data_IF_844387589847
#
_entry.id   IF_844387589847
#
_cell.length_a   1.000
_cell.length_b   1.000
_cell.length_c   1.000
_cell.angle_alpha   90.00
_cell.angle_beta   90.00
_cell.angle_gamma   90.00
#
_symmetry.space_group_name_H-M   'P 1'
#
loop_
_entity.id
_entity.type
_entity.pdbx_description
1 polymer ?
#
# COMPACT_ATOMS: atom_id res chain seq x y z
N UNK A 1 9.64 0.50 13.36
CA UNK A 1 9.42 1.72 13.15
C UNK A 1 9.37 3.00 13.98
N UNK A 2 8.02 3.21 15.10
CA UNK A 2 7.86 4.49 15.74
C UNK A 2 9.34 4.65 16.45
N UNK A 3 10.73 4.18 17.18
CA UNK A 3 11.57 4.30 17.27
C UNK A 3 12.41 4.80 16.01
N UNK A 4 12.32 4.85 14.99
CA UNK A 4 13.19 5.29 13.95
C UNK A 4 12.79 6.42 13.90
N UNK A 5 11.19 6.47 13.80
CA UNK A 5 11.11 7.93 13.36
C UNK A 5 11.34 9.11 14.57
N UNK A 6 11.78 8.84 15.54
CA UNK A 6 12.03 9.69 16.38
C UNK A 6 13.87 10.50 15.77
N UNK A 7 14.46 9.14 14.96
CA UNK A 7 16.07 9.74 14.73
C UNK A 7 15.71 11.00 13.26
N UNK A 8 14.77 10.60 12.91
CA UNK A 8 14.65 10.67 11.43
C UNK A 8 13.35 10.89 10.64
N UNK A 9 12.27 11.60 11.34
CA UNK A 9 11.08 12.61 11.13
C UNK A 9 10.22 12.22 9.66
N UNK A 10 9.06 12.29 9.42
CA UNK A 10 8.51 13.27 7.91
C UNK A 10 9.00 14.76 8.11
N UNK A 11 8.71 15.54 9.47
CA UNK A 11 9.36 16.47 9.18
C UNK A 11 11.17 17.03 8.85
N UNK A 12 12.28 16.13 9.27
CA UNK A 12 13.24 16.15 8.93
C UNK A 12 13.15 15.90 7.63
N UNK A 13 12.43 14.83 6.94
CA UNK A 13 12.78 14.40 5.92
C UNK A 13 12.15 15.50 4.76
N UNK A 14 11.21 16.63 5.13
CA UNK A 14 10.55 17.48 4.50
C UNK A 14 12.10 18.87 4.98
N UNK A 15 12.44 19.23 5.34
CA UNK A 15 14.06 20.10 5.76
C UNK A 15 14.36 19.93 4.99
N UNK A 16 14.73 18.48 4.77
CA UNK A 16 16.08 18.08 4.09
C UNK A 16 16.02 18.20 2.52
N UNK A 17 14.75 17.46 1.94
CA UNK A 17 14.44 17.72 0.47
C UNK A 17 14.29 19.93 0.13
N UNK A 18 13.68 20.10 1.50
CA UNK A 18 14.04 21.56 0.75
C UNK A 18 15.79 22.23 1.01
N UNK A 19 16.15 21.99 2.29
CA UNK A 19 17.68 22.13 1.97
C UNK A 19 18.63 21.78 0.57
N UNK A 20 17.96 20.63 0.01
CA UNK A 20 18.52 20.20 -1.04
C UNK A 20 17.93 20.99 -2.57
N UNK A 21 17.23 21.87 -2.19
CA UNK A 21 16.16 22.93 -2.97
C UNK A 21 15.46 22.55 -4.27
N UNK A 22 14.52 21.26 -3.74
CA UNK A 22 13.33 20.78 -3.88
C UNK A 22 12.21 21.56 -3.04
N UNK A 23 11.10 22.54 -3.95
CA UNK A 23 10.17 22.90 -3.28
C UNK A 23 8.85 21.56 -3.56
N UNK A 24 8.44 21.91 -1.64
CA UNK A 24 8.29 21.22 -1.42
C UNK A 24 6.37 21.58 -1.04
N UNK A 25 4.58 21.10 -1.27
CA UNK A 25 3.97 21.41 -0.63
C UNK A 25 2.94 20.34 -0.48
N UNK A 26 2.11 20.40 0.71
CA UNK A 26 1.38 19.36 1.51
C UNK A 26 -0.34 20.02 1.12
N UNK A 27 -0.71 18.44 1.04
CA UNK A 27 -2.13 18.60 -0.14
C UNK A 27 -2.80 18.57 1.35
N UNK A 28 -4.49 18.59 0.95
CA UNK A 28 -5.05 18.40 1.99
C UNK A 28 -5.03 17.03 2.95
N UNK A 29 -4.78 16.00 2.28
CA UNK A 29 -4.67 14.91 2.86
C UNK A 29 -3.46 14.34 4.05
N UNK A 30 -2.64 15.52 3.75
CA UNK A 30 -1.11 15.42 4.20
C UNK A 30 -0.34 14.82 3.64
N UNK A 31 -0.70 14.66 2.50
CA UNK A 31 0.69 13.92 1.97
C UNK A 31 1.09 15.10 1.03
N UNK A 32 2.65 14.77 1.53
CA UNK A 32 3.90 15.73 0.64
C UNK A 32 4.55 15.74 -0.50
N UNK A 33 4.49 16.50 -1.81
CA UNK A 33 4.84 16.29 -2.88
C UNK A 33 5.99 17.74 -3.32
N UNK A 34 6.55 17.48 -4.39
CA UNK A 34 7.07 18.49 -5.24
C UNK A 34 6.35 19.88 -5.46
N UNK A 35 6.42 21.05 -5.37
CA UNK A 35 5.19 21.78 -6.22
C UNK A 35 5.01 21.44 -7.48
N UNK A 36 5.98 20.97 -8.19
CA UNK A 36 6.34 20.87 -9.65
C UNK A 36 5.35 19.71 -10.03
N UNK A 37 4.69 18.28 -9.09
CA UNK A 37 4.32 17.57 -8.86
C UNK A 37 4.60 16.38 -9.74
N UNK A 38 6.04 16.45 -10.27
CA UNK A 38 7.00 15.79 -11.22
C UNK A 38 7.93 14.57 -9.66
N UNK A 39 7.58 13.35 -9.87
CA UNK A 39 8.74 12.69 -9.09
C UNK A 39 10.39 12.51 -9.45
N UNK A 40 10.20 13.31 -10.98
CA UNK A 40 11.86 13.09 -11.61
C UNK A 40 12.13 14.43 -10.83
N UNK A 41 11.84 15.25 -10.14
CA UNK A 41 12.53 16.18 -9.20
C UNK A 41 12.77 15.48 -7.99
N UNK A 42 12.47 15.15 -7.40
CA UNK A 42 13.25 13.86 -6.19
C UNK A 42 14.48 13.13 -6.54
N UNK A 43 13.86 12.20 -7.72
CA UNK A 43 15.20 11.74 -8.73
C UNK A 43 16.01 12.12 -8.66
N UNK A 44 16.31 13.09 -9.80
CA UNK A 44 16.99 13.91 -10.45
C UNK A 44 17.69 14.86 -9.25
N UNK A 45 17.29 15.24 -7.83
CA UNK A 45 17.86 15.88 -6.94
C UNK A 45 19.00 14.70 -6.13
N UNK A 46 18.19 13.50 -6.01
CA UNK A 46 19.30 12.52 -5.65
C UNK A 46 20.33 12.26 -5.96
N UNK A 47 19.96 12.20 -7.13
CA UNK A 47 21.48 11.94 -8.42
C UNK A 47 21.94 13.25 -8.62
N UNK A 48 22.05 14.48 -7.88
CA UNK A 48 22.92 15.37 -8.13
C UNK A 48 24.21 15.33 -6.92
N UNK A 49 22.97 14.77 -5.70
CA UNK A 49 24.10 14.79 -4.44
C UNK A 49 24.81 13.61 -4.54
N UNK A 50 23.96 12.44 -5.02
CA UNK A 50 25.16 11.01 -5.65
C UNK A 50 26.90 12.14 -6.21
N UNK A 51 26.58 12.30 -7.24
CA UNK A 51 27.44 13.33 -8.01
C UNK A 51 28.26 14.09 -7.10
N UNK A 52 27.84 14.94 -6.92
CA UNK A 52 28.15 16.10 -6.03
C UNK A 52 29.22 15.52 -4.70
N UNK A 53 29.26 14.26 -4.07
CA UNK A 53 29.60 13.50 -3.37
C UNK A 53 30.07 12.80 -3.54
N UNK A 54 30.70 12.59 -5.10
CA UNK A 54 32.09 11.61 -5.68
C UNK A 54 31.11 10.35 -5.69
N UNK A 55 30.24 9.68 -5.12
CA UNK A 55 29.17 8.61 -5.04
C UNK A 55 29.55 7.68 -6.26
N UNK A 56 30.46 6.77 -6.66
CA UNK A 56 30.45 5.82 -7.77
C UNK A 56 28.85 5.79 -7.81
N UNK A 57 28.15 5.30 -8.94
CA UNK A 57 26.84 5.22 -9.17
C UNK A 57 27.36 3.92 -10.48
N UNK A 58 27.58 2.63 -10.16
CA UNK A 58 27.68 1.79 -11.06
C UNK A 58 25.99 0.95 -11.74
N UNK A 59 25.71 1.42 -12.97
CA UNK A 59 24.12 1.17 -13.63
C UNK A 59 24.43 -0.16 -14.22
N UNK A 60 23.60 -1.21 -14.36
CA UNK A 60 23.82 -2.75 -14.73
C UNK A 60 24.64 -3.48 -14.14
N UNK A 61 24.89 -3.38 -12.82
CA UNK A 61 26.08 -4.02 -11.98
C UNK A 61 24.86 -4.97 -10.79
N UNK A 62 23.99 -5.68 -11.85
CA UNK A 62 22.76 -6.54 -10.68
C UNK A 62 23.61 -7.19 -9.84
N UNK A 63 23.54 -7.38 -8.28
CA UNK A 63 24.16 -8.33 -7.26
C UNK A 63 23.42 -9.52 -7.53
N UNK A 64 24.33 -10.75 -7.78
CA UNK A 64 23.70 -12.32 -7.42
C UNK A 64 24.34 -12.68 -6.21
N UNK A 65 25.09 -12.74 -5.71
CA UNK A 65 25.35 -12.68 -4.58
C UNK A 65 26.46 -12.32 -3.66
N UNK A 66 25.82 -12.10 -2.27
CA UNK A 66 26.53 -11.53 -1.29
C UNK A 66 27.36 -12.74 -0.08
N UNK A 67 28.51 -12.66 0.14
CA UNK A 67 29.44 -13.82 0.94
C UNK A 67 30.14 -12.97 2.18
N UNK A 68 30.70 -13.33 3.17
CA UNK A 68 31.37 -12.66 4.00
C UNK A 68 32.45 -13.11 3.97
N UNK A 69 33.87 -13.18 4.27
CA UNK A 69 34.72 -13.82 4.57
C UNK A 69 35.07 -13.41 5.76
N UNK A 70 35.06 -14.00 6.57
CA UNK A 70 35.20 -14.13 8.30
C UNK A 70 36.36 -13.71 8.94
N UNK A 71 37.65 -14.42 8.29
CA UNK A 71 38.85 -14.21 8.42
C UNK A 71 39.34 -12.40 8.20
N UNK A 72 39.13 -11.78 7.05
CA UNK A 72 39.49 -10.48 6.93
C UNK A 72 38.26 -9.78 7.05
N UNK A 73 37.26 -9.90 7.20
CA UNK A 73 36.15 -9.58 7.54
C UNK A 73 35.78 -8.73 6.54
N UNK A 74 35.49 -8.93 5.23
CA UNK A 74 35.33 -8.47 4.22
C UNK A 74 34.28 -9.42 3.40
N UNK A 75 33.32 -8.48 2.84
CA UNK A 75 32.33 -8.68 2.02
C UNK A 75 32.85 -8.94 0.77
N UNK A 76 32.39 -9.64 -0.14
CA UNK A 76 32.48 -9.99 -2.01
C UNK A 76 31.22 -9.99 -2.36
N UNK A 77 30.79 -9.08 -3.26
CA UNK A 77 29.63 -9.02 -4.27
C UNK A 77 29.77 -9.74 -5.69
N UNK A 78 29.51 -10.72 -6.07
CA UNK A 78 29.32 -11.04 -7.23
C UNK A 78 27.54 -10.58 -8.06
N UNK A 79 28.41 -10.06 -9.30
CA UNK A 79 27.70 -9.51 -10.32
C UNK A 79 27.39 -10.43 -10.85
N UNK A 80 25.92 -10.34 -11.73
CA UNK A 80 25.64 -10.97 -13.46
C UNK A 80 26.60 -10.66 -14.27
N UNK A 81 26.45 -11.73 -15.16
CA UNK A 81 27.07 -11.45 -16.04
C UNK A 81 28.61 -11.79 -16.23
N UNK A 82 29.51 -11.80 -17.06
CA UNK A 82 31.20 -11.67 -16.91
C UNK A 82 31.65 -10.10 -16.30
N UNK A 83 31.13 -9.73 -15.05
CA UNK A 83 31.54 -8.82 -14.51
C UNK A 83 32.60 -9.06 -13.32
N UNK A 84 34.21 -8.81 -13.31
CA UNK A 84 34.38 -9.08 -11.78
C UNK A 84 33.65 -8.42 -10.71
N UNK A 85 34.10 -9.40 -9.52
CA UNK A 85 33.57 -9.45 -8.15
C UNK A 85 33.98 -7.79 -7.61
N UNK A 86 33.70 -7.56 -6.80
CA UNK A 86 33.48 -6.63 -5.70
C UNK A 86 33.67 -6.67 -4.50
N UNK A 87 35.22 -5.86 -3.38
CA UNK A 87 34.62 -6.12 -1.84
C UNK A 87 34.62 -4.88 -1.22
N UNK A 88 34.12 -4.84 -0.12
CA UNK A 88 33.52 -4.00 1.04
C UNK A 88 33.57 -4.54 2.35
N UNK A 89 34.21 -3.42 3.11
CA UNK A 89 34.16 -3.22 4.23
C UNK A 89 32.78 -3.44 5.19
N UNK A 90 31.86 -2.87 4.22
CA UNK A 90 30.35 -2.22 4.63
C UNK A 90 29.83 -2.77 3.46
N UNK A 91 28.55 -3.23 3.53
CA UNK A 91 27.56 -3.20 2.60
C UNK A 91 25.97 -2.88 3.28
N UNK A 92 25.68 -2.10 2.31
CA UNK A 92 23.81 -1.64 3.00
C UNK A 92 23.32 -2.29 1.78
N UNK A 93 22.21 -3.04 1.86
CA UNK A 93 21.21 -3.77 1.40
C UNK A 93 19.99 -2.82 1.02
N UNK A 94 19.80 -1.76 -0.22
CA UNK A 94 18.92 -0.82 -0.39
C UNK A 94 18.04 -1.94 -1.41
N UNK A 95 17.89 -2.62 -1.88
CA UNK A 95 17.41 -3.32 -3.45
C UNK A 95 15.74 -3.10 -3.32
N UNK A 96 14.46 -2.50 -2.50
CA UNK A 96 13.56 -2.03 -2.75
C UNK A 96 12.82 -3.35 -2.03
N UNK A 97 11.42 -3.32 -2.48
CA UNK A 97 10.90 -4.55 -2.74
C UNK A 97 11.06 -5.81 -3.40
N UNK A 98 10.75 -6.88 -3.09
CA UNK A 98 11.00 -7.83 -4.16
C UNK A 98 9.98 -9.22 -4.88
N UNK A 99 9.36 -8.61 -6.14
CA UNK A 99 8.23 -8.94 -6.86
C UNK A 99 8.67 -11.16 -6.29
N UNK A 100 9.91 -11.16 -6.18
CA UNK A 100 10.17 -12.95 -6.62
C UNK A 100 11.29 -13.11 -5.62
N UNK A 101 10.91 -14.48 -4.75
CA UNK A 101 11.87 -15.00 -3.82
C UNK A 101 13.18 -15.60 -4.57
N UNK A 102 13.13 -15.48 -5.43
CA UNK A 102 14.48 -16.09 -6.31
C UNK A 102 15.38 -14.96 -6.07
N UNK A 103 15.04 -13.40 -6.09
CA UNK A 103 15.91 -12.11 -5.92
C UNK A 103 16.68 -12.04 -4.11
N UNK A 104 16.10 -13.16 -3.42
CA UNK A 104 16.43 -13.00 -2.27
C UNK A 104 17.55 -13.82 -1.94
N UNK A 105 17.78 -14.99 -2.98
CA UNK A 105 18.56 -15.89 -3.32
C UNK A 105 20.15 -15.41 -3.21
N UNK A 106 20.04 -13.95 -3.31
CA UNK A 106 21.81 -13.60 -3.24
C UNK A 106 21.87 -13.75 -1.73
N UNK A 107 21.20 -13.84 -0.62
CA UNK A 107 21.43 -14.31 0.75
C UNK A 107 21.94 -15.39 1.24
N UNK A 108 22.05 -16.41 0.09
CA UNK A 108 22.19 -17.79 0.42
C UNK A 108 23.36 -18.24 1.12
N UNK A 109 24.99 -17.32 0.88
CA UNK A 109 25.45 -17.87 1.80
C UNK A 109 26.14 -17.04 3.19
N UNK A 110 24.48 -16.48 3.19
CA UNK A 110 24.79 -15.88 4.93
C UNK A 110 23.56 -15.95 5.80
N UNK A 111 23.23 -16.88 5.42
CA UNK A 111 21.50 -17.60 6.81
C UNK A 111 20.66 -16.60 6.88
N UNK A 112 20.59 -15.83 6.15
CA UNK A 112 19.53 -15.01 6.86
C UNK A 112 18.17 -14.99 6.29
N UNK A 113 17.48 -15.31 7.13
CA UNK A 113 16.09 -15.74 7.68
C UNK A 113 15.34 -15.00 6.32
N UNK A 114 14.14 -14.97 5.73
CA UNK A 114 13.52 -14.31 4.61
C UNK A 114 11.75 -14.77 4.83
N UNK A 115 11.10 -13.86 4.97
CA UNK A 115 9.49 -13.94 5.07
C UNK A 115 9.76 -14.06 3.53
N UNK A 116 8.29 -15.05 3.10
CA UNK A 116 8.24 -15.04 1.65
C UNK A 116 7.18 -13.98 0.96
N UNK A 117 8.06 -13.04 0.12
CA UNK A 117 7.25 -11.76 -0.27
C UNK A 117 6.27 -12.01 -1.29
N UNK A 118 5.26 -11.34 -1.04
CA UNK A 118 4.03 -11.45 -1.95
C UNK A 118 3.84 -10.35 -1.89
N UNK A 119 2.62 -10.06 -3.27
CA UNK A 119 2.15 -8.36 -3.05
C UNK A 119 1.41 -7.52 -1.77
N UNK A 120 1.20 -6.26 -1.86
CA UNK A 120 0.54 -6.00 -0.87
C UNK A 120 0.37 -4.34 -1.82
N UNK A 121 -1.00 -3.41 -1.58
CA UNK A 121 -1.51 -2.61 -1.62
C UNK A 121 -1.87 -2.65 -3.29
N UNK A 122 -2.33 -3.67 -3.71
CA UNK A 122 -3.33 -3.93 -5.34
C UNK A 122 -4.94 -3.63 -5.48
N UNK A 123 -5.19 -3.27 -6.21
CA UNK A 123 -6.23 -3.53 -6.70
C UNK A 123 -6.92 -5.01 -6.93
N UNK A 124 -8.39 -5.23 -6.71
CA UNK A 124 -9.13 -6.19 -6.65
C UNK A 124 -9.67 -6.26 -8.18
N UNK A 125 -9.55 -7.41 -8.44
CA UNK A 125 -10.42 -7.93 -10.11
C UNK A 125 -11.88 -8.49 -9.40
N UNK A 126 -12.88 -7.75 -10.08
CA UNK A 126 -14.33 -8.03 -10.12
C UNK A 126 -14.79 -9.04 -11.97
N UNK A 127 -14.19 -10.08 -12.05
CA UNK A 127 -14.68 -10.21 -13.59
C UNK A 127 -16.04 -10.81 -13.71
N UNK A 128 -16.82 -10.53 -14.82
CA UNK A 128 -18.29 -10.69 -14.06
C UNK A 128 -19.44 -9.50 -13.78
N UNK A 129 -18.76 -8.81 -12.72
CA UNK A 129 -19.66 -8.35 -11.64
C UNK A 129 -19.78 -6.77 -12.60
N UNK A 130 -21.38 -6.49 -12.52
CA UNK A 130 -22.00 -5.09 -13.00
C UNK A 130 -21.83 -3.96 -12.47
N UNK A 131 -20.96 -3.89 -11.80
CA UNK A 131 -20.42 -2.75 -11.10
C UNK A 131 -19.38 -1.81 -12.02
N UNK A 132 -18.51 -2.44 -13.03
CA UNK A 132 -17.78 -2.49 -13.57
C UNK A 132 -18.36 -1.21 -14.47
N UNK A 133 -19.46 -1.31 -14.85
CA UNK A 133 -20.29 0.00 -15.65
C UNK A 133 -20.04 1.01 -15.29
N UNK A 134 -20.04 1.21 -14.22
CA UNK A 134 -19.56 2.85 -12.98
C UNK A 134 -18.08 3.14 -13.19
N UNK A 135 -17.19 2.21 -13.81
CA UNK A 135 -15.89 3.14 -13.96
C UNK A 135 -15.86 4.47 -13.82
N UNK A 136 -14.78 5.06 -13.01
CA UNK A 136 -14.80 6.20 -12.70
C UNK A 136 -15.22 7.00 -11.43
N UNK A 137 -16.57 6.33 -11.00
CA UNK A 137 -17.04 6.05 -9.69
C UNK A 137 -16.25 6.67 -8.46
N UNK A 138 -16.32 7.42 -7.72
CA UNK A 138 -15.66 7.14 -6.36
C UNK A 138 -16.51 7.64 -5.32
N UNK A 139 -16.42 6.68 -4.14
CA UNK A 139 -17.20 6.71 -2.85
C UNK A 139 -16.58 7.40 -1.76
N UNK A 140 -16.56 8.30 -1.75
CA UNK A 140 -15.39 8.96 -0.77
C UNK A 140 -15.44 8.23 0.76
N UNK A 141 -16.77 7.87 1.38
CA UNK A 141 -16.63 7.23 2.41
C UNK A 141 -17.38 5.58 2.65
N UNK A 142 -16.22 4.69 2.55
CA UNK A 142 -16.58 3.08 1.75
C UNK A 142 -15.59 2.88 3.08
N UNK A 143 -16.41 1.45 3.74
CA UNK A 143 -15.73 0.15 4.16
C UNK A 143 -16.03 -0.91 3.58
N UNK A 144 -14.86 -1.15 3.70
CA UNK A 144 -14.11 -2.69 3.27
C UNK A 144 -13.84 -3.82 3.79
N UNK A 145 -14.67 -4.57 4.40
CA UNK A 145 -14.04 -5.97 5.08
C UNK A 145 -13.69 -7.53 4.20
N UNK A 146 -13.24 -8.31 4.73
CA UNK A 146 -13.40 -9.81 4.17
C UNK A 146 -14.18 -10.44 5.04
N UNK A 147 -15.20 -10.88 5.13
CA UNK A 147 -15.94 -12.06 5.82
C UNK A 147 -15.33 -12.80 6.35
N UNK A 148 -15.98 -12.82 7.53
CA UNK A 148 -15.03 -14.48 8.58
C UNK A 148 -13.84 -13.98 9.19
N UNK A 149 -13.13 -12.93 8.84
CA UNK A 149 -11.95 -12.04 9.42
C UNK A 149 -12.22 -11.15 10.11
N UNK A 150 -11.03 -10.73 10.73
CA UNK A 150 -10.51 -9.09 11.07
C UNK A 150 -10.15 -8.11 10.56
N UNK A 151 -9.98 -8.55 8.71
CA UNK A 151 -9.34 -7.80 7.94
C UNK A 151 -10.73 -6.74 7.47
N UNK A 152 -10.16 -5.13 7.81
CA UNK A 152 -10.85 -4.22 7.33
C UNK A 152 -10.41 -2.71 6.88
N UNK A 153 -11.00 -2.03 5.97
CA UNK A 153 -10.30 -1.10 5.80
C UNK A 153 -11.18 -0.07 5.75
N UNK A 154 -11.33 1.42 5.86
CA UNK A 154 -11.81 2.59 5.55
C UNK A 154 -10.89 3.43 4.75
N UNK A 155 -12.33 4.15 3.96
CA UNK A 155 -11.46 5.49 3.03
C UNK A 155 -12.05 5.62 1.52
N UNK A 156 -12.05 6.32 0.67
CA UNK A 156 -12.39 6.57 -0.73
C UNK A 156 -12.61 5.22 -1.34
N UNK A 157 -13.25 4.96 -1.80
CA UNK A 157 -13.40 3.52 -2.93
C UNK A 157 -13.84 4.03 -4.70
N UNK A 158 -12.73 3.68 -5.23
CA UNK A 158 -12.64 3.63 -6.94
C UNK A 158 -13.37 2.78 -7.60
N UNK A 159 -14.36 3.04 -8.16
CA UNK A 159 -14.63 1.54 -9.21
C UNK A 159 -13.65 2.01 -10.67
N UNK A 160 -13.39 0.83 -11.01
CA UNK A 160 -12.62 0.88 -12.06
C UNK A 160 -12.71 -0.01 -13.42
N UNK A 161 -12.71 -0.26 -14.53
CA UNK A 161 -12.81 -1.15 -15.82
C UNK A 161 -12.74 -2.72 -14.95
N UNK A 162 -11.97 -3.03 -14.27
CA UNK A 162 -11.49 -4.66 -13.90
C UNK A 162 -12.40 -4.90 -12.22
N UNK A 163 -12.69 -3.87 -11.58
CA UNK A 163 -12.99 -4.38 -10.57
C UNK A 163 -12.85 -2.99 -9.45
N UNK A 164 -12.60 -2.65 -8.25
CA UNK A 164 -12.71 -1.88 -7.30
C UNK A 164 -10.68 -1.34 -7.05
N UNK A 165 -11.00 -0.26 -6.57
CA UNK A 165 -9.14 0.23 -6.34
C UNK A 165 -9.36 1.68 -5.07
N UNK A 166 -8.54 2.62 -4.56
CA UNK A 166 -8.68 3.36 -4.05
C UNK A 166 -8.40 2.86 -2.70
N UNK A 167 -8.20 3.72 -1.85
CA UNK A 167 -7.60 3.65 -0.59
C UNK A 167 -7.95 2.45 0.31
N UNK A 168 -9.69 2.49 0.59
CA UNK A 168 -10.27 1.68 1.13
C UNK A 168 -9.86 -0.06 0.58
N UNK A 169 -9.47 -0.29 -0.47
CA UNK A 169 -9.41 -1.22 -1.16
C UNK A 169 -8.06 -1.65 -0.93
N UNK A 170 -7.08 -0.87 -1.35
CA UNK A 170 -5.68 -0.76 -1.24
C UNK A 170 -5.10 -1.43 -0.18
N UNK A 171 -5.51 -0.49 1.48
CA UNK A 171 -5.45 -0.67 2.52
C UNK A 171 -5.87 -2.42 3.09
N UNK A 172 -7.21 -2.52 2.42
CA UNK A 172 -7.34 -3.70 2.41
C UNK A 172 -7.13 -5.31 2.22
N UNK A 173 -6.00 -4.77 1.00
CA UNK A 173 -5.31 -5.84 0.25
C UNK A 173 -3.82 -5.73 1.00
N UNK A 174 -3.10 -4.58 1.97
CA UNK A 174 -2.11 -4.60 2.73
C UNK A 174 -2.23 -5.19 3.60
N UNK A 175 -3.57 -4.73 4.71
CA UNK A 175 -3.52 -5.65 5.71
C UNK A 175 -4.08 -7.22 5.84
N UNK A 176 -4.45 -7.93 4.26
CA UNK A 176 -4.89 -8.70 4.51
C UNK A 176 -3.75 -10.20 3.36
N UNK A 177 -2.53 -8.69 3.10
CA UNK A 177 -2.01 -9.57 1.84
C UNK A 177 -1.74 -11.13 2.23
N UNK A 178 -0.88 -11.66 3.12
CA UNK A 178 -0.69 -12.95 3.33
C UNK A 178 -1.58 -13.91 3.11
N UNK A 179 -3.22 -13.76 3.70
CA UNK A 179 -4.33 -13.71 3.43
C UNK A 179 -4.73 -14.57 2.04
N UNK A 180 -4.96 -13.25 1.41
CA UNK A 180 -4.89 -13.05 -0.22
C UNK A 180 -4.27 -13.78 -1.11
N UNK A 181 -2.86 -13.74 -0.74
CA UNK A 181 -2.14 -14.54 -1.04
C UNK A 181 -2.29 -16.41 -1.01
N UNK A 182 -2.60 -16.85 -0.07
CA UNK A 182 -2.98 -18.30 0.54
C UNK A 182 -4.27 -18.80 0.12
N UNK A 183 -5.22 -17.39 -0.11
CA UNK A 183 -6.59 -17.84 -1.21
C UNK A 183 -6.19 -17.80 -2.70
N UNK A 184 -5.11 -17.72 -3.35
CA UNK A 184 -4.44 -17.26 -4.65
C UNK A 184 -5.68 -16.43 -4.98
N UNK A 185 -5.88 -14.95 -4.42
CA UNK A 185 -6.49 -13.95 -4.12
C UNK A 185 -7.92 -13.64 -4.85
N UNK A 186 -8.52 -15.22 -4.38
CA UNK A 186 -9.95 -15.58 -4.60
C UNK A 186 -10.84 -15.07 -3.40
N UNK A 187 -11.76 -14.35 -2.93
CA UNK A 187 -12.35 -14.20 -1.40
C UNK A 187 -13.57 -13.34 -1.89
N UNK A 188 -14.22 -13.69 -1.07
CA UNK A 188 -15.40 -12.47 -1.28
C UNK A 188 -14.86 -11.15 -0.15
N UNK A 189 -15.24 -9.85 -0.64
CA UNK A 189 -15.65 -8.74 0.35
C UNK A 189 -16.68 -8.32 0.53
N UNK A 190 -16.81 -7.57 1.69
CA UNK A 190 -18.14 -6.92 2.12
C UNK A 190 -17.59 -5.43 1.53
N UNK A 191 -18.55 -4.76 1.29
CA UNK A 191 -18.66 -3.37 0.99
C UNK A 191 -19.74 -2.70 1.56
N UNK A 192 -19.43 -1.85 2.95
CA UNK A 192 -20.18 -0.76 3.48
C UNK A 192 -19.74 0.75 2.52
N UNK A 193 -21.21 0.79 1.95
CA UNK A 193 -21.26 2.45 0.88
C UNK A 193 -21.44 3.23 1.58
N UNK A 194 -21.94 3.41 3.05
CA UNK A 194 -21.94 4.28 4.00
C UNK A 194 -20.91 4.46 5.16
N UNK A 195 -19.91 4.59 4.64
CA UNK A 195 -18.32 4.72 5.77
C UNK A 195 -18.94 4.49 7.36
N UNK A 196 -18.86 2.64 6.84
CA UNK A 196 -19.67 1.96 7.85
C UNK A 196 -20.35 2.30 8.99
N UNK A 197 -20.86 2.84 8.65
CA UNK A 197 -22.34 3.08 9.69
C UNK A 197 -22.86 1.87 9.78
N UNK A 198 -23.80 1.72 10.97
CA UNK A 198 -24.99 0.92 11.40
C UNK A 198 -26.06 0.65 10.16
N UNK A 199 -26.27 -0.42 10.23
CA UNK A 199 -27.75 -0.62 9.53
C UNK A 199 -28.66 0.47 10.06
N UNK A 200 -28.94 0.12 11.53
CA UNK A 200 -30.04 1.14 12.02
C UNK A 200 -29.77 2.56 11.53
N UNK A 201 -28.83 3.65 11.68
CA UNK A 201 -28.56 4.79 11.37
C UNK A 201 -28.77 4.49 9.54
N UNK A 202 -28.57 3.99 8.88
CA UNK A 202 -28.88 3.99 7.60
C UNK A 202 -30.33 3.70 7.06
N UNK A 203 -31.08 2.82 8.40
CA UNK A 203 -32.79 2.56 7.96
C UNK A 203 -33.49 4.18 8.42
N UNK A 204 -32.63 4.64 9.27
CA UNK A 204 -33.58 6.12 10.02
C UNK A 204 -33.11 7.09 8.49
N UNK A 205 -32.03 7.06 8.41
CA UNK A 205 -31.95 8.18 6.79
C UNK A 205 -32.95 7.39 5.44
N UNK A 206 -32.77 6.25 5.27
CA UNK A 206 -33.61 5.92 4.30
C UNK A 206 -35.20 6.37 4.64
N UNK A 207 -35.60 6.08 5.87
CA UNK A 207 -36.75 6.41 6.45
C UNK A 207 -37.25 8.22 6.18
N UNK A 208 -36.48 8.65 6.83
CA UNK A 208 -36.20 10.52 6.80
C UNK A 208 -36.58 10.70 4.87
N UNK A 209 -35.54 10.19 4.09
CA UNK A 209 -35.86 10.35 2.81
C UNK A 209 -37.16 9.92 1.82
N UNK A 210 -37.40 8.89 2.67
CA UNK A 210 -39.05 7.99 1.73
C UNK A 210 -40.01 9.08 2.50
N UNK A 211 -39.76 9.71 4.20
CA UNK A 211 -40.94 10.44 4.74
C UNK A 211 -41.43 11.78 3.92
N UNK A 212 -39.94 12.27 3.10
CA UNK A 212 -40.10 13.75 2.36
C UNK A 212 -40.17 13.48 1.35
N UNK A 213 -39.97 12.53 0.65
CA UNK A 213 -40.09 12.14 -0.80
C UNK A 213 -41.21 10.85 -1.28
N UNK A 214 -42.57 10.97 -0.38
CA UNK A 214 -43.55 9.92 -0.73
C UNK A 214 -43.82 9.51 -1.91
N UNK A 215 -43.84 10.90 -3.02
CA UNK A 215 -44.51 10.69 -4.42
C UNK A 215 -43.13 10.34 -5.48
N UNK A 216 -41.95 10.40 -5.07
CA UNK A 216 -40.75 10.19 -6.06
C UNK A 216 -40.42 9.17 -5.63
N UNK A 217 -39.66 8.67 -7.33
CA UNK A 217 -39.35 7.47 -7.43
C UNK A 217 -37.91 7.26 -6.72
N UNK A 218 -37.59 5.92 -6.64
CA UNK A 218 -36.66 5.69 -5.41
C UNK A 218 -35.45 6.11 -6.16
N UNK A 219 -35.16 5.95 -7.61
CA UNK A 219 -34.03 6.68 -8.27
C UNK A 219 -33.42 8.15 -8.24
N UNK A 220 -34.69 8.72 -7.79
CA UNK A 220 -35.12 10.36 -7.87
C UNK A 220 -34.36 10.88 -6.58
N UNK A 221 -34.40 10.23 -5.58
CA UNK A 221 -34.38 10.91 -4.40
C UNK A 221 -33.55 9.33 -3.05
N UNK A 222 -32.41 10.59 -3.28
CA UNK A 222 -31.19 9.15 -2.44
C UNK A 222 -30.14 9.51 -1.62
N UNK A 223 -29.32 8.83 -0.84
CA UNK A 223 -28.25 9.50 0.14
C UNK A 223 -27.65 10.63 -0.65
N UNK A 224 -26.80 11.62 -0.03
CA UNK A 224 -26.43 12.70 -0.66
C UNK A 224 -24.64 11.80 -1.11
N UNK A 225 -24.27 11.29 -0.37
CA UNK A 225 -22.74 10.88 -0.53
C UNK A 225 -22.72 9.52 -1.89
N UNK A 226 -23.70 9.61 -1.99
CA UNK A 226 -23.98 8.41 -3.74
C UNK A 226 -24.13 9.20 -4.64
N UNK A 227 -23.56 8.98 -5.90
CA UNK A 227 -23.81 9.32 -6.99
C UNK A 227 -25.28 8.70 -7.71
N UNK A 228 -25.93 9.02 -8.75
CA UNK A 228 -26.89 8.51 -8.77
C UNK A 228 -26.92 7.11 -9.97
N UNK A 229 -25.78 7.13 -10.39
CA UNK A 229 -25.65 5.67 -11.07
C UNK A 229 -25.27 4.73 -10.00
N UNK A 230 -24.25 4.71 -9.21
CA UNK A 230 -24.29 3.82 -8.15
C UNK A 230 -25.50 3.54 -7.33
N UNK A 231 -26.48 4.92 -6.72
CA UNK A 231 -27.40 4.70 -6.41
C UNK A 231 -28.48 3.58 -7.27
N UNK A 232 -28.48 4.09 -8.22
CA UNK A 232 -29.51 3.61 -9.30
C UNK A 232 -29.19 1.72 -9.25
N UNK A 233 -27.25 1.45 -9.39
CA UNK A 233 -27.13 0.22 -9.35
C UNK A 233 -27.11 -0.61 -8.34
N UNK A 234 -27.28 0.40 -7.15
CA UNK A 234 -27.57 -1.05 -5.58
C UNK A 234 -29.04 -0.81 -5.42
N UNK A 235 -29.90 -0.29 -6.24
CA UNK A 235 -31.29 -0.38 -6.05
C UNK A 235 -31.64 -1.66 -6.99
N UNK A 236 -31.19 -1.73 -7.89
CA UNK A 236 -31.60 -3.27 -9.00
C UNK A 236 -30.69 -4.47 -8.20
N UNK A 237 -29.55 -4.41 -7.73
CA UNK A 237 -29.02 -4.74 -6.41
C UNK A 237 -29.63 -5.43 -5.79
N UNK A 238 -30.33 -4.57 -4.89
CA UNK A 238 -31.19 -5.18 -3.75
C UNK A 238 -32.25 -5.87 -4.61
N UNK A 239 -32.92 -6.33 -5.53
CA UNK A 239 -33.93 -6.85 -6.43
C UNK A 239 -35.02 -5.79 -5.43
N UNK A 240 -34.95 -4.35 -5.43
CA UNK A 240 -35.97 -3.39 -5.48
C UNK A 240 -36.36 -2.64 -7.16
N UNK A 241 -37.57 -2.74 -7.27
CA UNK A 241 -37.80 -1.80 -8.44
C UNK A 241 -37.09 -0.05 -8.27
N UNK A 242 -36.82 0.34 -9.11
CA UNK A 242 -36.24 1.40 -8.96
C UNK A 242 -37.23 2.68 -9.71
N UNK A 243 -38.37 1.69 -10.19
CA UNK A 243 -39.89 2.52 -10.71
C UNK A 243 -40.79 3.02 -9.15
N UNK A 244 -40.64 2.44 -8.30
CA UNK A 244 -41.05 2.24 -7.38
C UNK A 244 -40.87 3.59 -6.58
N UNK A 245 -42.18 4.21 -6.02
CA UNK A 245 -42.14 5.58 -5.14
C UNK A 245 -41.98 5.38 -3.78
N UNK A 246 -41.31 6.20 -3.23
CA UNK A 246 -40.70 5.97 -1.76
C UNK A 246 -42.05 5.67 -0.99
N UNK A 247 -42.88 5.89 -1.19
CA UNK A 247 -44.38 5.65 -0.37
C UNK A 247 -44.97 4.69 0.01
N UNK A 248 -44.38 3.75 -1.49
CA UNK A 248 -44.87 2.50 -2.04
C UNK A 248 -43.54 1.17 -1.43
N UNK A 249 -42.53 1.85 -0.62
CA UNK A 249 -41.45 0.64 -0.64
C UNK A 249 -41.94 0.33 1.08
N UNK A 250 -42.03 -0.65 1.24
CA UNK A 250 -42.88 -1.73 1.78
C UNK A 250 -41.15 -1.93 3.06
N UNK A 251 -41.62 -2.71 4.04
CA UNK A 251 -40.66 -2.89 4.72
C UNK A 251 -39.30 -4.31 4.57
N UNK A 252 -39.97 -4.56 3.84
CA UNK A 252 -38.74 -5.70 3.28
C UNK A 252 -38.10 -4.92 2.01
N UNK A 253 -38.98 -4.01 1.66
CA UNK A 253 -38.08 -3.76 0.58
C UNK A 253 -36.82 -2.34 0.95
N UNK A 254 -37.09 -1.85 2.19
CA UNK A 254 -36.23 -1.02 2.94
C UNK A 254 -34.77 -1.69 3.75
N UNK A 255 -35.35 -3.00 4.09
CA UNK A 255 -34.59 -3.97 4.89
C UNK A 255 -33.31 -4.28 3.59
N UNK A 256 -34.10 -4.74 2.46
CA UNK A 256 -33.06 -4.95 1.68
C UNK A 256 -31.92 -3.96 0.66
N UNK A 257 -32.48 -2.87 0.81
CA UNK A 257 -31.78 -1.64 0.27
C UNK A 257 -30.54 -1.26 1.66
N UNK A 258 -30.88 -1.39 2.58
CA UNK A 258 -30.04 -1.33 4.11
C UNK A 258 -29.15 -2.20 4.08
N UNK A 259 -29.56 -3.68 3.87
CA UNK A 259 -28.22 -4.65 3.91
C UNK A 259 -27.45 -4.34 2.63
N UNK A 260 -27.93 -4.45 1.32
CA UNK A 260 -27.47 -3.97 0.18
C UNK A 260 -25.89 -2.53 0.50
N UNK A 261 -27.07 -1.85 0.80
CA UNK A 261 -25.70 -0.73 1.19
C UNK A 261 -24.70 -0.94 2.43
N UNK A 262 -25.42 -1.49 3.47
CA UNK A 262 -24.23 -1.50 4.77
C UNK A 262 -23.74 -3.02 4.38
N UNK A 263 -23.63 -4.06 3.92
CA UNK A 263 -23.43 -5.39 3.49
C UNK A 263 -23.31 -6.01 2.11
N UNK A 264 -22.82 -5.10 1.01
CA UNK A 264 -22.85 -5.73 -0.45
C UNK A 264 -21.51 -6.67 0.06
N UNK A 265 -21.96 -8.06 -0.67
CA UNK A 265 -21.17 -8.36 -0.84
C UNK A 265 -20.59 -9.05 -2.44
N UNK A 266 -19.16 -8.99 -2.54
CA UNK A 266 -18.72 -9.22 -3.74
C UNK A 266 -17.72 -10.08 -3.99
N UNK A 267 -17.57 -11.22 -5.18
CA UNK A 267 -16.52 -11.78 -5.44
C UNK A 267 -14.88 -10.98 -5.90
N UNK A 268 -14.05 -10.47 -5.65
CA UNK A 268 -12.63 -10.97 -5.70
C UNK A 268 -12.42 -11.92 -6.82
N UNK A 269 -11.84 -12.45 -7.63
CA UNK A 269 -11.22 -13.26 -8.20
C UNK A 269 -10.06 -12.49 -9.04
N UNK A 270 -9.17 -12.33 -8.33
CA UNK A 270 -7.84 -12.27 -8.81
C UNK A 270 -6.91 -10.26 -8.48
N UNK A 271 -5.89 -9.90 -8.46
CA UNK A 271 -5.22 -9.09 -8.04
C UNK A 271 -5.00 -8.30 -9.49
N UNK A 272 -5.16 -7.32 -9.54
CA UNK A 272 -4.79 -6.43 -10.78
C UNK A 272 -3.61 -6.59 -11.15
N UNK A 273 -2.68 -6.66 -12.97
CA UNK A 273 -2.01 -6.93 -13.17
C UNK A 273 -0.82 -6.41 -13.22
N UNK A 274 -1.12 -5.09 -12.79
CA UNK A 274 -0.12 -3.93 -13.05
C UNK A 274 0.87 -4.06 -11.77
N UNK A 275 2.11 -4.93 -12.27
CA UNK A 275 2.90 -4.94 -11.53
C UNK A 275 3.83 -3.88 -10.65
N UNK A 276 4.18 -2.57 -11.39
CA UNK A 276 4.45 -1.13 -10.91
C UNK A 276 4.24 -0.81 -9.68
N UNK A 277 2.88 -1.41 -9.53
CA UNK A 277 2.24 -0.40 -8.17
C UNK A 277 2.26 -1.00 -7.03
N UNK A 278 2.82 -2.50 -6.91
CA UNK A 278 2.71 -2.72 -5.95
C UNK A 278 3.70 -2.98 -4.92
N UNK A 279 3.56 -2.71 -2.94
CA UNK A 279 4.51 -2.68 -2.60
C UNK A 279 4.67 -4.53 -2.00
N UNK A 280 6.09 -4.93 -1.11
CA UNK A 280 6.04 -6.20 -1.10
C UNK A 280 5.71 -6.33 0.40
N UNK A 281 4.92 -6.97 0.75
CA UNK A 281 4.62 -7.99 2.13
C UNK A 281 5.75 -9.14 2.26
N UNK A 282 6.86 -8.96 2.99
CA UNK A 282 7.76 -10.07 3.11
C UNK A 282 9.25 -9.32 2.78
N UNK A 283 10.05 -10.58 2.73
CA UNK A 283 11.74 -10.12 2.27
C UNK A 283 12.90 -10.00 3.52
N UNK A 284 13.71 -9.83 4.15
CA UNK A 284 14.72 -9.77 5.21
C UNK A 284 13.42 -9.72 6.71
N UNK A 285 13.72 -10.66 7.26
CA UNK A 285 12.79 -10.71 8.54
C UNK A 285 13.57 -10.01 9.54
N UNK A 286 13.00 -9.07 10.17
CA UNK A 286 13.30 -7.89 11.64
C UNK A 286 13.95 -9.31 12.51
N UNK A 287 13.72 -10.46 12.18
CA UNK A 287 14.66 -11.39 13.48
C UNK A 287 16.31 -11.50 13.29
N UNK A 288 16.63 -10.84 11.97
CA UNK A 288 18.23 -10.66 11.61
C UNK A 288 18.92 -9.50 11.88
N UNK A 289 18.06 -8.58 12.18
CA UNK A 289 18.62 -6.89 12.74
C UNK A 289 18.62 -6.33 13.66
N UNK A 290 19.22 -5.84 14.30
CA UNK A 290 19.17 -4.58 15.39
C UNK A 290 18.40 -4.00 15.32
N UNK A 291 17.06 -3.34 15.79
CA UNK A 291 16.40 -2.71 15.76
C UNK A 291 16.32 -1.02 15.56
N UNK A 292 17.84 -0.81 16.36
CA UNK A 292 18.40 0.48 16.42
C UNK A 292 19.25 0.66 15.57
N UNK A 293 19.84 -0.09 14.74
CA UNK A 293 20.83 0.18 13.48
C UNK A 293 20.87 -0.09 12.37
N UNK A 294 19.84 -1.16 12.28
CA UNK A 294 19.32 -2.02 11.30
C UNK A 294 20.70 -3.16 10.40
N UNK A 295 21.59 -3.21 11.39
CA UNK A 295 22.97 -3.90 11.23
C UNK A 295 22.38 -5.62 11.32
N UNK A 296 22.93 -6.35 10.64
CA UNK A 296 22.98 -7.47 10.88
C UNK A 296 23.54 -7.86 12.11
N UNK A 297 22.16 -9.36 12.76
CA UNK A 297 23.10 -9.41 14.12
C UNK A 297 24.40 -10.66 13.86
N UNK A 298 24.13 -11.54 12.68
CA UNK A 298 25.01 -12.30 12.69
C UNK A 298 25.99 -11.78 11.68
N UNK A 299 26.23 -10.60 10.84
CA UNK A 299 27.11 -10.39 10.06
C UNK A 299 27.54 -8.74 10.48
N UNK A 300 28.87 -8.86 10.98
CA UNK A 300 28.99 -7.19 11.38
C UNK A 300 29.54 -6.55 9.92
N UNK A 301 29.11 -5.82 9.93
CA UNK A 301 29.31 -4.54 8.60
C UNK A 301 28.41 -4.50 7.26
N UNK A 302 26.72 -5.84 7.77
CA UNK A 302 26.03 -6.31 6.59
C UNK A 302 24.80 -5.13 7.64
N UNK A 303 24.16 -4.10 6.34
CA UNK A 303 22.83 -3.44 6.70
C UNK A 303 21.94 -3.55 5.91
N UNK A 304 20.55 -3.20 6.55
CA UNK A 304 19.35 -3.19 5.87
C UNK A 304 18.36 -2.03 5.34
N UNK A 305 18.26 -1.03 4.74
CA UNK A 305 17.13 -0.37 4.49
C UNK A 305 15.95 -0.34 3.69
N UNK A 306 14.84 0.08 3.81
CA UNK A 306 14.15 0.17 2.99
C UNK A 306 13.00 -1.21 2.66
N UNK A 307 12.05 -1.36 1.68
CA UNK A 307 11.58 -2.63 1.57
C UNK A 307 11.75 -3.61 1.29
N UNK A 308 13.46 -3.58 1.17
CA UNK A 308 13.73 -4.91 1.32
C UNK A 308 13.69 -5.81 2.62
N UNK A 309 13.22 -5.09 3.68
CA UNK A 309 12.79 -5.87 4.83
C UNK A 309 11.23 -6.06 5.00
N UNK A 310 10.84 -7.27 6.00
CA UNK A 310 9.77 -7.42 6.02
C UNK A 310 9.22 -6.30 6.76
N UNK A 311 8.36 -4.80 6.19
CA UNK A 311 8.23 -4.16 6.55
C UNK A 311 7.42 -3.36 5.61
N UNK A 312 6.57 -3.47 5.36
CA UNK A 312 5.20 -2.50 4.73
C UNK A 312 4.01 -1.91 5.04
N UNK A 313 4.03 -0.66 4.68
CA UNK A 313 2.80 0.23 5.51
C UNK A 313 1.82 0.50 4.47
N UNK A 314 0.61 0.77 4.75
CA UNK A 314 -0.54 1.18 4.10
C UNK A 314 -0.20 2.67 3.16
N UNK A 315 -0.95 2.87 1.92
CA UNK A 315 -0.59 4.50 0.97
C UNK A 315 -0.91 5.41 1.88
N UNK A 316 -0.28 6.47 1.22
CA UNK A 316 0.13 7.78 1.74
C UNK A 316 1.99 8.04 2.39
N UNK A 317 2.57 7.79 1.23
CA UNK A 317 3.84 8.29 1.46
C UNK A 317 4.78 7.28 2.70
N UNK A 318 4.07 6.50 3.63
CA UNK A 318 4.83 6.00 4.11
C UNK A 318 5.58 4.76 4.14
N UNK A 319 5.81 4.53 2.77
CA UNK A 319 6.92 3.60 2.71
C UNK A 319 7.66 4.09 2.24
N UNK A 320 7.73 5.50 1.69
CA UNK A 320 8.76 6.33 1.48
C UNK A 320 9.54 6.79 2.68
N UNK A 321 8.76 7.10 3.21
CA UNK A 321 8.98 7.98 5.06
C UNK A 321 10.30 6.82 5.36
N UNK A 322 9.41 5.08 5.46
CA UNK A 322 10.19 4.67 6.15
C UNK A 322 11.46 4.36 5.52
N UNK A 323 12.07 3.90 4.37
CA UNK A 323 13.08 4.17 3.69
C UNK A 323 14.07 5.09 3.92
N UNK A 324 13.46 6.57 3.63
CA UNK A 324 14.44 7.17 4.49
C UNK A 324 14.85 7.63 5.46
N UNK A 325 13.94 6.93 6.67
CA UNK A 325 14.60 7.05 7.80
C UNK A 325 15.59 5.71 8.26
N UNK A 326 14.94 4.63 7.59
CA UNK A 326 15.78 3.63 7.54
C UNK A 326 17.30 3.66 7.06
N UNK A 327 17.51 4.68 5.88
CA UNK A 327 18.50 5.01 5.52
C UNK A 327 19.25 5.82 5.97
N UNK A 328 18.78 6.71 6.73
CA UNK A 328 19.46 7.54 7.57
C UNK A 328 19.90 7.29 8.77
N UNK A 329 19.01 5.70 9.17
CA UNK A 329 19.46 5.09 10.62
C UNK A 329 21.08 4.71 10.47
N UNK A 330 20.83 3.81 9.31
CA UNK A 330 22.21 3.22 8.76
C UNK A 330 23.07 4.01 8.60
N UNK A 331 23.00 4.81 8.09
CA UNK A 331 23.95 6.18 7.89
C UNK A 331 24.76 6.72 9.37
N UNK A 332 23.93 7.16 9.77
CA UNK A 332 24.85 7.29 11.48
C UNK A 332 24.96 6.05 12.23
N UNK A 333 24.70 4.74 11.97
CA UNK A 333 25.41 3.80 12.80
C UNK A 333 27.00 3.22 11.99
N UNK A 334 26.70 3.75 10.67
CA UNK A 334 28.03 3.41 9.99
C UNK A 334 29.06 4.51 10.43
N UNK A 335 28.65 5.94 10.52
CA UNK A 335 29.36 6.76 10.62
C UNK A 335 30.12 6.65 12.58
N UNK A 336 29.05 6.11 13.22
CA UNK A 336 29.64 5.57 14.32
C UNK A 336 30.44 4.54 14.65
N UNK A 337 30.39 3.85 13.83
CA UNK A 337 30.99 2.59 13.44
C UNK A 337 32.66 2.95 12.98
N UNK A 338 32.56 3.74 12.12
CA UNK A 338 33.93 3.80 11.60
C UNK A 338 34.53 5.21 11.77
N UNK A 339 33.98 6.02 12.39
CA UNK A 339 34.43 7.43 12.83
C UNK A 339 35.63 7.25 14.07
N UNK A 340 35.67 5.66 14.75
CA UNK A 340 36.63 5.93 15.68
C UNK A 340 37.46 4.54 15.22
#
# INVERSE_FOLDING_TARGET
MKRLLKGFSHTDAYEWFENEGVRLTTQEDECVFPVSQDAMEIVNTLTQIINRLGIRLLTGHRVELISHDKENGKYSLRFGGNRSSATADCVVVAIGGTPAASQLNMFSPLDIITENPVPSLFSMCLPGDGIKKLMGTVVEEATTSIPGTKFKADGPLLITHWGMSGPAILKLSSHAARFLHEHEYKTDICINWCGGRKAEEVTEELSAISASNTKKQLASAYPPHLNARLWQHLIERSQVNPQLRWGELQRKGLNKLVNTLTADIRRVDGKCRFKEEFVTCGGVSLKNVNHSTLESKDHDGLYFAGEVLDVDAVTGGFNLQAAWTMGHTVAVAIEKKYKN
#
